data_IF_606924717991
#
_entry.id   IF_606924717991
#
_cell.length_a   1.000
_cell.length_b   1.000
_cell.length_c   1.000
_cell.angle_alpha   90.00
_cell.angle_beta   90.00
_cell.angle_gamma   90.00
#
_symmetry.space_group_name_H-M   'P 1'
#
loop_
_entity.id
_entity.type
_entity.pdbx_description
1 polymer ?
#
# COMPACT_ATOMS: atom_id res chain seq x y z
N UNK A 1 13.27 14.04 40.95
CA UNK A 1 13.23 12.80 40.12
C UNK A 1 14.24 12.94 39.07
N UNK A 2 14.27 11.55 38.88
CA UNK A 2 15.59 11.60 37.77
C UNK A 2 15.27 11.85 36.83
N UNK A 3 16.16 12.42 36.20
CA UNK A 3 16.06 12.42 34.64
C UNK A 3 15.65 12.01 33.62
N UNK A 4 15.67 10.37 34.11
CA UNK A 4 15.82 9.17 33.28
C UNK A 4 14.49 8.82 32.93
N UNK A 5 13.70 9.60 34.05
CA UNK A 5 11.98 8.46 33.84
C UNK A 5 11.12 9.79 32.54
N UNK A 6 11.54 10.56 32.43
CA UNK A 6 10.60 12.33 31.47
C UNK A 6 10.85 11.47 30.13
N UNK A 7 9.54 11.77 29.64
CA UNK A 7 9.40 11.78 28.05
C UNK A 7 9.64 13.15 27.75
N UNK A 8 10.19 13.64 26.55
CA UNK A 8 9.94 14.87 26.43
C UNK A 8 9.05 15.13 25.72
N UNK A 9 7.76 14.58 25.18
CA UNK A 9 6.81 15.74 24.56
C UNK A 9 5.30 14.16 24.85
N UNK A 10 4.04 15.05 24.95
CA UNK A 10 3.41 14.10 24.67
C UNK A 10 1.89 15.01 24.43
N UNK A 11 1.51 13.99 23.46
CA UNK A 11 0.19 14.96 22.65
C UNK A 11 -1.05 14.24 23.42
N UNK A 12 -2.00 15.23 23.83
CA UNK A 12 -3.15 15.12 24.55
C UNK A 12 -4.10 15.39 23.62
N UNK A 13 -5.11 14.55 23.80
CA UNK A 13 -6.48 15.12 23.16
C UNK A 13 -7.93 14.74 24.18
N UNK A 14 -8.38 16.19 24.20
CA UNK A 14 -9.23 16.56 25.51
C UNK A 14 -8.82 15.91 27.23
N UNK A 15 -7.39 15.99 27.19
CA UNK A 15 -6.92 15.25 28.52
C UNK A 15 -6.69 13.74 28.44
N UNK A 16 -6.99 12.73 27.26
CA UNK A 16 -6.03 11.52 26.97
C UNK A 16 -4.84 11.48 26.13
N UNK A 17 -4.01 10.99 26.78
CA UNK A 17 -2.51 10.70 25.78
C UNK A 17 -3.14 10.25 24.67
N UNK A 18 -2.47 10.50 23.35
CA UNK A 18 -2.68 10.18 22.15
C UNK A 18 -1.36 9.13 21.54
N UNK A 19 -0.37 10.63 22.07
CA UNK A 19 0.73 9.94 21.20
C UNK A 19 2.01 10.47 22.10
N UNK A 20 3.13 9.96 22.65
CA UNK A 20 4.38 10.16 22.87
C UNK A 20 5.60 10.79 22.06
N UNK A 21 6.27 11.40 22.34
CA UNK A 21 7.71 11.61 21.26
C UNK A 21 8.60 11.79 22.28
N UNK A 22 10.01 11.24 21.63
CA UNK A 22 11.58 11.07 22.27
C UNK A 22 12.28 11.95 21.01
N UNK A 23 12.89 13.19 21.37
CA UNK A 23 13.98 13.79 20.52
C UNK A 23 14.88 13.53 20.78
N UNK A 24 15.97 13.72 19.49
CA UNK A 24 17.57 13.97 19.75
C UNK A 24 17.56 14.81 18.13
N UNK A 25 19.20 15.19 18.86
CA UNK A 25 19.64 15.71 17.65
C UNK A 25 21.01 14.52 17.02
N UNK A 26 21.07 14.60 15.73
CA UNK A 26 22.21 13.34 15.17
C UNK A 26 23.56 13.89 15.72
N UNK A 27 23.81 15.14 16.13
CA UNK A 27 24.70 15.91 16.87
C UNK A 27 25.82 15.35 17.65
N UNK A 28 24.82 14.66 18.85
CA UNK A 28 24.89 14.49 20.31
C UNK A 28 24.33 12.77 20.14
N UNK A 29 23.19 12.57 19.91
CA UNK A 29 22.30 11.42 19.47
C UNK A 29 21.70 11.33 18.51
N UNK A 30 21.71 9.82 18.10
CA UNK A 30 21.59 9.85 16.72
C UNK A 30 19.84 8.83 17.00
N UNK A 31 18.97 8.48 16.07
CA UNK A 31 18.04 7.62 16.03
C UNK A 31 17.78 6.75 17.14
N UNK A 32 18.72 5.79 16.68
CA UNK A 32 18.99 4.68 17.47
C UNK A 32 19.09 4.42 18.90
N UNK A 33 19.35 6.13 19.51
CA UNK A 33 19.38 6.49 21.06
C UNK A 33 17.86 6.50 21.35
N UNK A 34 17.20 7.37 20.61
CA UNK A 34 15.80 7.49 20.75
C UNK A 34 14.92 6.09 20.93
N UNK A 35 15.33 5.32 19.51
CA UNK A 35 14.88 4.10 20.21
C UNK A 35 14.92 3.05 21.11
N UNK A 36 16.80 3.06 21.52
CA UNK A 36 16.70 2.01 22.34
C UNK A 36 16.32 2.70 24.04
N UNK A 37 16.42 3.91 24.15
CA UNK A 37 15.62 4.85 25.04
C UNK A 37 14.21 4.28 25.32
N UNK A 38 13.07 4.36 24.30
CA UNK A 38 12.30 3.12 24.38
C UNK A 38 11.90 1.86 24.54
N UNK A 39 13.15 1.62 24.31
CA UNK A 39 13.05 0.02 24.63
C UNK A 39 13.51 -0.33 25.92
N UNK A 40 14.82 0.14 26.32
CA UNK A 40 15.19 -0.02 27.57
C UNK A 40 14.83 0.54 28.67
N UNK A 41 14.45 1.79 28.51
CA UNK A 41 14.24 3.01 29.46
C UNK A 41 12.76 3.08 29.55
N UNK A 42 11.83 3.09 28.92
CA UNK A 42 10.73 3.59 28.78
C UNK A 42 9.51 2.33 28.99
N UNK A 43 9.66 1.34 30.15
CA UNK A 43 9.36 0.04 30.24
C UNK A 43 7.68 0.08 30.62
N UNK A 44 6.72 -0.12 29.58
CA UNK A 44 5.36 0.34 30.64
C UNK A 44 5.17 -1.19 31.63
N UNK A 45 5.68 -1.92 31.63
CA UNK A 45 4.93 -1.98 33.04
C UNK A 45 6.64 -2.30 34.13
N UNK A 46 7.28 -1.56 34.61
CA UNK A 46 8.59 -1.83 35.04
C UNK A 46 8.56 -3.18 36.29
N UNK A 47 10.12 -3.87 36.54
CA UNK A 47 10.10 -4.80 37.21
C UNK A 47 9.95 -3.82 38.51
N UNK A 48 9.21 -4.51 39.70
CA UNK A 48 8.81 -4.09 41.13
C UNK A 48 7.35 -2.70 40.82
N UNK A 49 7.24 -2.33 40.14
CA UNK A 49 6.18 -1.88 39.58
C UNK A 49 4.89 -2.87 40.43
N UNK A 50 3.81 -2.67 40.79
CA UNK A 50 2.62 -3.73 40.71
C UNK A 50 1.56 -2.90 39.69
N UNK A 51 1.69 -1.98 39.17
CA UNK A 51 0.66 -1.37 37.78
C UNK A 51 1.44 -0.62 36.49
N UNK A 52 1.13 -0.98 35.80
CA UNK A 52 1.53 -0.41 34.02
C UNK A 52 1.54 1.00 34.64
N UNK A 53 2.75 1.79 33.34
CA UNK A 53 2.86 3.20 33.45
C UNK A 53 1.72 3.83 33.19
N UNK A 54 0.52 4.65 32.95
CA UNK A 54 -0.68 4.65 32.35
C UNK A 54 -0.15 5.63 30.98
N UNK A 55 0.72 5.97 30.80
CA UNK A 55 1.19 6.60 29.82
C UNK A 55 1.44 5.72 28.71
N UNK A 56 2.20 5.06 29.20
CA UNK A 56 2.83 3.65 28.26
C UNK A 56 2.31 2.53 27.73
N UNK A 57 1.05 1.97 28.97
CA UNK A 57 0.10 1.03 28.54
C UNK A 57 -0.68 0.41 27.41
N UNK A 58 -0.35 -0.94 27.34
CA UNK A 58 -1.58 -1.34 25.89
C UNK A 58 -2.59 -1.99 26.45
N UNK A 59 -3.89 -2.14 25.93
CA UNK A 59 -4.40 -1.09 25.18
C UNK A 59 -4.81 0.51 25.94
N UNK A 60 -4.24 0.59 26.62
CA UNK A 60 -4.69 2.05 27.71
C UNK A 60 -4.11 2.98 27.61
N UNK A 61 -3.70 4.25 26.82
CA UNK A 61 -2.62 5.18 27.15
C UNK A 61 -2.00 5.66 25.61
N UNK A 62 -1.15 6.49 25.47
CA UNK A 62 -0.78 7.23 23.97
C UNK A 62 -0.70 5.56 22.77
N UNK A 63 -1.57 6.27 21.87
CA UNK A 63 -1.67 5.09 20.73
C UNK A 63 -0.39 4.88 19.66
N UNK A 64 0.93 5.85 20.04
CA UNK A 64 2.00 5.31 19.26
C UNK A 64 2.82 6.91 19.57
N UNK A 65 4.14 5.93 19.24
CA UNK A 65 5.02 6.63 19.96
C UNK A 65 6.16 7.41 19.00
N UNK A 66 6.67 8.32 19.17
CA UNK A 66 7.62 8.66 17.94
C UNK A 66 8.86 8.73 18.69
N UNK A 67 10.12 8.07 17.87
CA UNK A 67 11.32 8.55 18.22
C UNK A 67 11.88 9.45 16.76
N UNK A 68 12.38 10.63 16.99
CA UNK A 68 12.72 11.57 16.33
C UNK A 68 13.81 12.26 15.94
N UNK A 69 14.75 12.04 14.97
CA UNK A 69 15.76 13.19 15.07
C UNK A 69 15.42 14.03 14.13
N UNK A 70 16.77 14.96 13.70
CA UNK A 70 16.68 16.08 12.83
C UNK A 70 16.48 15.68 11.65
N UNK A 71 16.69 14.39 11.12
CA UNK A 71 16.74 13.84 9.98
C UNK A 71 15.76 12.81 9.83
N UNK A 72 15.30 12.15 10.88
CA UNK A 72 13.94 10.78 10.51
C UNK A 72 13.17 10.98 10.95
N UNK A 73 12.20 9.76 11.30
CA UNK A 73 11.44 9.38 12.26
C UNK A 73 11.14 7.86 12.33
N UNK A 74 10.77 7.96 13.63
CA UNK A 74 10.32 6.29 13.34
C UNK A 74 9.17 6.00 14.72
N UNK A 75 8.24 4.93 14.47
CA UNK A 75 7.00 5.35 15.29
C UNK A 75 7.14 3.98 15.25
N UNK A 76 6.34 3.30 16.75
CA UNK A 76 5.43 2.10 17.23
C UNK A 76 4.27 2.30 17.98
N UNK A 77 3.58 1.49 17.71
CA UNK A 77 1.86 1.66 17.84
C UNK A 77 1.85 0.75 19.50
N UNK A 78 3.39 0.11 19.89
CA UNK A 78 3.12 -0.42 21.46
C UNK A 78 4.45 -0.87 21.49
N UNK A 79 4.67 -0.20 22.93
CA UNK A 79 6.12 -0.83 23.36
C UNK A 79 5.80 -2.32 23.90
N UNK A 80 6.84 -2.84 24.08
CA UNK A 80 7.35 -4.32 24.26
C UNK A 80 8.42 -4.65 25.19
N UNK A 81 9.34 -3.45 25.07
CA UNK A 81 10.73 -2.92 25.98
C UNK A 81 11.25 -3.56 24.77
N UNK A 82 12.56 -4.32 25.06
CA UNK A 82 13.49 -5.09 24.20
C UNK A 82 12.35 -4.82 23.18
N UNK A 83 12.01 -6.12 22.61
CA UNK A 83 11.46 -6.63 21.51
C UNK A 83 10.65 -5.29 20.90
N UNK A 84 10.26 -4.22 21.24
CA UNK A 84 9.75 -3.01 20.11
C UNK A 84 9.75 -3.18 19.05
N UNK A 85 9.49 -3.20 18.10
CA UNK A 85 9.54 -2.87 16.45
C UNK A 85 9.51 -1.56 15.95
N UNK A 86 10.27 -0.67 16.15
CA UNK A 86 9.78 0.65 15.19
C UNK A 86 9.92 0.83 13.88
N UNK A 87 9.42 1.30 13.05
CA UNK A 87 8.43 1.42 11.92
C UNK A 87 9.31 3.26 11.31
N UNK A 88 9.86 3.59 10.21
CA UNK A 88 10.21 4.22 9.69
C UNK A 88 8.76 5.03 8.94
N UNK A 89 8.87 6.37 9.64
CA UNK A 89 7.59 7.58 9.58
C UNK A 89 7.85 8.49 8.35
N UNK A 90 8.95 8.16 6.98
CA UNK A 90 9.71 9.63 6.93
C UNK A 90 9.26 9.77 5.27
N UNK A 91 8.72 10.29 4.50
CA UNK A 91 8.60 10.78 3.33
C UNK A 91 8.81 10.21 2.21
N UNK A 92 10.36 9.27 2.58
CA UNK A 92 11.54 9.08 1.26
C UNK A 92 11.83 10.27 0.45
N UNK A 93 13.05 10.05 -0.04
CA UNK A 93 13.82 11.00 -1.08
C UNK A 93 14.61 10.46 -2.03
N UNK A 94 13.87 11.24 -3.34
CA UNK A 94 14.47 10.69 -4.74
C UNK A 94 14.25 8.87 -4.74
N UNK A 95 12.65 8.56 -4.36
CA UNK A 95 12.48 7.10 -4.34
C UNK A 95 13.66 6.43 -3.43
N UNK A 96 14.33 7.23 -2.46
CA UNK A 96 15.29 6.04 -1.47
C UNK A 96 14.17 6.43 0.27
N UNK A 97 14.84 5.65 0.82
CA UNK A 97 14.79 5.90 2.63
C UNK A 97 15.13 7.35 3.14
N UNK A 98 14.29 7.91 4.25
CA UNK A 98 14.13 9.12 4.88
C UNK A 98 13.88 10.52 4.34
N UNK A 99 13.72 11.55 4.59
CA UNK A 99 13.48 12.62 4.04
C UNK A 99 14.00 13.90 3.41
N UNK A 100 13.73 14.52 2.44
CA UNK A 100 14.08 15.01 1.55
C UNK A 100 14.83 16.61 2.34
N UNK A 101 15.96 16.99 2.02
CA UNK A 101 16.24 18.16 2.07
C UNK A 101 15.26 19.43 2.60
N UNK A 102 15.59 20.18 3.47
CA UNK A 102 14.30 20.90 3.93
C UNK A 102 15.44 22.64 3.88
N UNK A 103 15.09 23.38 3.01
CA UNK A 103 15.52 24.66 2.91
C UNK A 103 15.76 25.42 4.48
N UNK A 104 14.58 25.47 4.70
CA UNK A 104 13.07 26.59 5.67
C UNK A 104 14.05 25.76 7.56
N UNK A 105 14.10 24.77 7.44
CA UNK A 105 14.52 23.93 8.83
C UNK A 105 14.98 22.34 9.14
N UNK A 106 14.71 21.48 9.45
CA UNK A 106 14.51 20.08 9.97
C UNK A 106 14.00 19.17 8.75
N UNK A 107 14.64 18.30 8.24
CA UNK A 107 14.24 17.43 7.50
C UNK A 107 12.72 16.53 7.83
N UNK A 108 12.47 16.45 9.18
CA UNK A 108 11.71 16.14 10.13
C UNK A 108 10.26 17.12 10.62
N UNK A 109 10.36 18.41 9.71
CA UNK A 109 9.30 19.46 10.25
C UNK A 109 8.00 18.90 9.54
N UNK A 110 7.95 18.13 8.56
CA UNK A 110 6.73 17.36 7.90
C UNK A 110 5.70 16.74 9.45
N UNK A 111 6.08 16.64 10.49
CA UNK A 111 5.76 16.17 11.26
C UNK A 111 4.91 16.89 12.29
N UNK A 112 5.82 18.36 12.87
CA UNK A 112 4.91 19.42 13.38
C UNK A 112 3.68 19.87 12.73
N UNK A 113 4.47 20.52 11.22
CA UNK A 113 3.68 21.38 10.31
C UNK A 113 2.45 20.15 9.20
N UNK A 114 2.66 18.63 9.33
CA UNK A 114 1.51 18.86 8.49
C UNK A 114 1.12 17.84 9.73
N UNK A 115 2.16 16.47 10.37
CA UNK A 115 1.28 15.33 11.07
C UNK A 115 0.26 15.40 12.09
N UNK A 116 0.95 16.44 13.34
CA UNK A 116 0.50 16.97 14.23
C UNK A 116 -0.12 18.23 14.28
N UNK A 117 -0.45 18.60 13.03
CA UNK A 117 -1.32 19.74 12.68
C UNK A 117 -3.05 19.73 13.23
N UNK A 118 -3.28 20.42 14.24
CA UNK A 118 -4.69 20.08 15.02
C UNK A 118 -5.75 19.21 13.93
N UNK A 119 -6.09 19.77 13.07
CA UNK A 119 -6.86 18.91 11.94
C UNK A 119 -6.21 17.44 11.10
N UNK A 120 -5.37 17.61 10.91
CA UNK A 120 -4.34 16.86 10.53
C UNK A 120 -4.24 15.18 11.68
N UNK A 121 -4.18 15.66 13.14
CA UNK A 121 -4.14 14.55 14.01
C UNK A 121 -5.62 13.87 14.29
N UNK A 122 -6.55 15.27 14.15
CA UNK A 122 -7.82 14.51 14.66
C UNK A 122 -8.44 13.78 13.51
N UNK A 123 -7.72 14.18 12.42
CA UNK A 123 -8.14 13.12 11.08
C UNK A 123 -7.56 11.79 10.91
N UNK A 124 -6.31 11.73 11.70
CA UNK A 124 -5.46 10.36 11.62
C UNK A 124 -6.47 9.20 12.91
N UNK A 125 -6.31 10.44 14.18
CA UNK A 125 -6.99 9.38 15.08
C UNK A 125 -8.37 8.90 14.91
N UNK A 126 -9.34 9.91 14.11
CA UNK A 126 -10.91 10.12 13.91
C UNK A 126 -10.42 8.76 12.64
N UNK A 127 -9.80 8.88 11.64
CA UNK A 127 -9.73 7.71 10.00
C UNK A 127 -9.04 7.54 9.79
N UNK A 128 -7.93 7.13 10.20
CA UNK A 128 -7.03 6.57 9.71
C UNK A 128 -6.52 5.32 11.29
N UNK A 129 -6.70 6.10 12.31
CA UNK A 129 -6.22 4.83 13.75
C UNK A 129 -7.06 3.51 12.83
N UNK A 130 -6.60 2.48 13.53
CA UNK A 130 -7.86 1.16 13.31
C UNK A 130 -7.18 0.30 14.24
N UNK A 131 -8.26 -0.28 14.75
CA UNK A 131 -7.78 -1.32 16.15
C UNK A 131 -8.13 -2.49 15.47
N UNK A 132 -7.05 -3.17 15.58
CA UNK A 132 -7.32 -4.66 15.43
C UNK A 132 -7.56 -5.41 17.13
N UNK A 133 -8.59 -6.69 16.71
CA UNK A 133 -9.10 -7.34 17.37
C UNK A 133 -8.73 -8.71 17.06
N UNK A 134 -8.91 -9.77 18.26
CA UNK A 134 -9.17 -11.20 18.10
C UNK A 134 -10.30 -11.37 17.65
N UNK A 135 -10.37 -13.23 17.56
CA UNK A 135 -11.92 -13.92 17.55
C UNK A 135 -12.78 -13.61 18.52
N UNK A 136 -12.35 -13.43 20.00
CA UNK A 136 -12.98 -12.80 21.19
C UNK A 136 -13.14 -11.50 21.19
N UNK A 137 -13.15 -10.40 20.13
CA UNK A 137 -12.90 -9.14 20.47
C UNK A 137 -11.68 -8.16 21.17
N UNK A 138 -10.96 -8.82 21.56
CA UNK A 138 -9.58 -8.23 22.66
C UNK A 138 -9.04 -7.30 21.66
N UNK A 139 -9.11 -6.40 21.60
CA UNK A 139 -7.68 -5.38 21.25
C UNK A 139 -6.23 -6.15 21.32
N UNK A 140 -5.57 -6.29 20.21
CA UNK A 140 -4.42 -7.21 20.16
C UNK A 140 -3.39 -6.16 19.50
N UNK A 141 -3.53 -4.97 18.88
CA UNK A 141 -3.09 -4.06 18.10
C UNK A 141 -3.77 -2.47 17.59
N UNK A 142 -3.05 -1.58 17.24
CA UNK A 142 -3.07 -0.50 16.45
C UNK A 142 -2.37 -0.74 15.27
N UNK A 143 -3.15 -0.37 13.91
CA UNK A 143 -2.62 0.34 12.93
C UNK A 143 -2.70 1.66 13.01
N UNK A 144 -1.60 2.31 13.09
CA UNK A 144 -0.92 3.55 12.31
C UNK A 144 -0.86 3.69 11.04
N UNK A 145 -1.50 4.61 10.51
CA UNK A 145 -1.04 4.64 8.99
C UNK A 145 1.08 4.65 8.69
N UNK A 146 1.11 3.84 8.10
CA UNK A 146 2.84 4.56 7.75
C UNK A 146 2.90 6.02 6.71
N UNK A 147 3.20 6.71 6.72
CA UNK A 147 3.43 8.00 5.91
C UNK A 147 3.04 8.08 4.04
N UNK A 148 3.70 7.19 3.42
CA UNK A 148 3.70 6.87 2.00
C UNK A 148 1.84 6.76 1.81
N UNK A 149 1.39 5.90 2.93
CA UNK A 149 0.23 5.51 3.23
C UNK A 149 -0.85 6.92 3.29
N UNK A 150 -0.53 7.58 4.45
CA UNK A 150 -1.64 8.84 4.63
C UNK A 150 -1.50 9.61 3.21
N UNK A 151 0.15 10.23 2.95
CA UNK A 151 0.40 10.79 1.80
C UNK A 151 -1.00 10.38 0.32
N UNK A 152 -0.37 9.61 -0.31
CA UNK A 152 -1.21 8.82 -1.23
C UNK A 152 -2.64 9.22 -0.92
N UNK A 153 -2.81 8.54 0.28
CA UNK A 153 -4.64 8.97 0.34
C UNK A 153 -5.31 10.31 0.21
N UNK A 154 -3.82 11.04 1.05
CA UNK A 154 -4.63 12.25 1.03
C UNK A 154 -4.64 12.91 0.27
N UNK A 155 -3.54 13.40 -0.82
CA UNK A 155 -3.36 13.27 -2.29
C UNK A 155 -4.67 12.98 -2.96
N UNK A 156 -4.85 11.70 -3.37
CA UNK A 156 -5.77 11.02 -3.97
C UNK A 156 -7.12 11.56 -3.73
N UNK A 157 -7.36 11.88 -2.92
CA UNK A 157 -8.51 12.80 -2.25
C UNK A 157 -8.57 14.14 -2.22
N UNK A 158 -7.91 14.82 -2.60
CA UNK A 158 -7.83 16.03 -2.78
C UNK A 158 -7.62 16.27 -4.77
N UNK A 159 -7.02 15.23 -4.96
CA UNK A 159 -7.01 15.59 -6.71
C UNK A 159 -8.63 14.96 -6.91
N UNK A 160 -9.40 14.17 -6.43
CA UNK A 160 -10.46 13.74 -6.77
C UNK A 160 -11.99 14.68 -6.64
N UNK A 161 -11.59 15.39 -5.52
CA UNK A 161 -12.42 16.83 -4.57
C UNK A 161 -11.95 17.81 -6.11
N UNK A 162 -11.03 18.13 -6.35
CA UNK A 162 -10.46 19.39 -7.46
C UNK A 162 -11.26 18.62 -8.53
N UNK A 163 -11.15 17.83 -9.28
CA UNK A 163 -11.03 17.24 -10.16
C UNK A 163 -12.69 16.77 -10.59
N UNK A 164 -13.36 15.90 -9.71
CA UNK A 164 -14.28 15.47 -9.51
C UNK A 164 -14.80 14.01 -9.97
N UNK A 165 -15.72 13.52 -10.54
CA UNK A 165 -15.86 12.05 -11.07
C UNK A 165 -15.13 12.01 -12.63
N UNK A 166 -14.81 10.58 -12.63
CA UNK A 166 -14.69 10.20 -14.42
C UNK A 166 -12.85 10.09 -14.53
N UNK A 167 -12.06 10.00 -13.53
CA UNK A 167 -10.88 9.74 -13.43
C UNK A 167 -9.94 9.17 -13.13
N UNK A 168 -8.57 8.94 -13.84
CA UNK A 168 -7.60 7.52 -13.21
C UNK A 168 -6.82 8.16 -12.65
N UNK A 169 -6.29 7.23 -11.41
CA UNK A 169 -5.28 7.52 -10.69
C UNK A 169 -4.44 5.99 -10.23
N UNK A 170 -3.21 5.82 -11.13
CA UNK A 170 -2.34 4.84 -10.35
C UNK A 170 -1.32 4.80 -9.32
N UNK A 171 -1.64 4.03 -8.63
CA UNK A 171 -0.41 4.18 -6.89
C UNK A 171 0.08 3.11 -7.21
N UNK A 172 1.65 3.22 -7.66
CA UNK A 172 2.45 2.08 -7.46
C UNK A 172 3.09 2.33 -6.40
N UNK A 173 2.95 1.20 -5.33
CA UNK A 173 3.37 1.18 -3.93
C UNK A 173 3.95 -0.12 -3.69
N UNK A 174 5.67 -0.52 -3.52
CA UNK A 174 6.31 -1.54 -3.66
C UNK A 174 5.51 -3.00 -2.98
N UNK A 175 5.92 -3.91 -3.43
CA UNK A 175 5.56 -5.29 -1.95
C UNK A 175 5.53 -5.34 -1.09
N UNK A 176 4.89 -5.68 -0.04
CA UNK A 176 5.22 -4.99 1.32
C UNK A 176 5.05 -3.91 1.57
N UNK A 177 4.27 -2.85 1.42
CA UNK A 177 4.34 -1.49 1.28
C UNK A 177 3.05 -1.77 2.55
N UNK A 178 2.24 -2.49 2.47
CA UNK A 178 0.89 -2.55 3.18
C UNK A 178 -0.33 -2.21 2.15
N UNK A 179 -0.11 -2.06 0.97
CA UNK A 179 -1.27 -1.78 -0.01
C UNK A 179 -2.93 -1.79 0.48
N UNK A 180 -3.04 -2.89 0.92
CA UNK A 180 -4.44 -3.55 1.50
C UNK A 180 -4.83 -2.14 2.26
N UNK A 181 -4.09 -1.52 3.58
CA UNK A 181 -4.66 -0.44 3.73
C UNK A 181 -5.00 0.84 3.72
N UNK A 182 -4.23 0.67 2.57
CA UNK A 182 -3.99 1.91 1.67
C UNK A 182 -5.90 1.91 0.96
N UNK A 183 -5.91 1.07 0.07
CA UNK A 183 -7.24 0.49 -1.05
C UNK A 183 -7.64 0.59 0.24
N UNK A 184 -8.37 -0.13 1.77
CA UNK A 184 -9.34 0.37 2.42
C UNK A 184 -9.28 1.72 2.79
N UNK A 185 -8.51 2.19 3.26
CA UNK A 185 -8.40 3.79 3.56
C UNK A 185 -9.35 4.41 2.34
N UNK A 186 -8.74 4.15 0.92
CA UNK A 186 -8.62 4.87 0.03
C UNK A 186 -11.14 4.81 -0.19
N UNK A 187 -11.05 3.15 0.07
CA UNK A 187 -12.91 2.87 -0.41
C UNK A 187 -13.55 3.68 0.74
N UNK A 188 -13.18 4.26 2.12
CA UNK A 188 -13.87 4.33 3.04
C UNK A 188 -13.92 5.75 2.88
N UNK A 189 -12.86 6.31 2.46
CA UNK A 189 -12.16 8.05 1.99
C UNK A 189 -13.62 8.00 0.69
N UNK A 190 -13.67 7.77 -0.65
CA UNK A 190 -14.27 7.99 -1.12
C UNK A 190 -15.45 7.30 -0.74
N UNK A 191 -15.94 6.77 -0.35
CA UNK A 191 -17.36 6.23 0.04
C UNK A 191 -18.01 7.33 1.06
N UNK A 192 -17.59 8.12 1.70
CA UNK A 192 -17.85 9.56 2.51
C UNK A 192 -17.48 10.82 1.85
N UNK A 193 -16.93 10.37 0.58
CA UNK A 193 -16.65 11.51 -0.18
C UNK A 193 -17.51 13.02 -0.20
N UNK A 194 -17.57 14.52 -0.04
CA UNK A 194 -19.04 15.00 -0.62
C UNK A 194 -18.23 16.11 -0.92
N UNK A 195 -18.74 16.91 -2.27
CA UNK A 195 -18.08 17.95 -2.64
C UNK A 195 -18.92 19.63 -1.77
N UNK A 196 -18.52 20.49 -2.00
CA UNK A 196 -18.25 21.88 -0.65
C UNK A 196 -19.99 22.41 -0.76
N UNK A 197 -20.85 21.39 -2.06
CA UNK A 197 -22.46 21.81 -1.63
C UNK A 197 -22.55 20.31 -0.23
N UNK A 198 -21.90 19.65 -0.04
CA UNK A 198 -22.04 18.57 0.89
C UNK A 198 -23.09 17.50 0.15
N UNK A 199 -22.95 17.17 -1.26
CA UNK A 199 -23.48 16.34 -1.74
C UNK A 199 -22.15 15.26 -1.89
N UNK A 200 -23.06 13.60 -1.93
CA UNK A 200 -21.59 12.87 -2.16
C UNK A 200 -21.38 12.95 -3.65
N UNK A 201 -20.04 12.46 -3.72
CA UNK A 201 -19.25 12.54 -4.93
C UNK A 201 -19.53 11.03 -5.41
N UNK A 202 -19.38 10.01 -5.05
CA UNK A 202 -19.61 8.46 -5.56
C UNK A 202 -20.98 8.05 -4.71
N UNK A 203 -21.86 7.88 -5.34
CA UNK A 203 -22.90 6.65 -4.82
C UNK A 203 -22.57 5.57 -3.76
N UNK A 204 -21.36 4.67 -5.14
CA UNK A 204 -21.06 3.53 -4.29
C UNK A 204 -19.65 3.66 -4.77
N UNK A 205 -18.49 2.47 -3.66
CA UNK A 205 -17.60 2.00 -4.30
C UNK A 205 -17.12 0.49 -4.39
N UNK A 206 -16.28 -0.06 -5.61
CA UNK A 206 -16.17 -1.37 -5.98
C UNK A 206 -15.02 -1.49 -5.93
N UNK A 207 -14.34 -2.40 -4.75
CA UNK A 207 -13.34 -2.61 -4.74
C UNK A 207 -13.32 -4.16 -5.24
N UNK A 208 -11.76 -3.91 -5.80
CA UNK A 208 -11.78 -5.64 -7.09
C UNK A 208 -10.40 -6.16 -6.06
N UNK A 209 -10.51 -7.18 -6.27
CA UNK A 209 -9.54 -8.29 -5.30
C UNK A 209 -9.13 -9.31 -6.54
N UNK A 210 -7.64 -9.74 -6.88
CA UNK A 210 -7.42 -10.73 -7.81
C UNK A 210 -7.51 -12.38 -7.12
N UNK A 211 -7.67 -12.25 -6.11
CA UNK A 211 -7.65 -14.01 -5.38
C UNK A 211 -8.78 -14.68 -5.51
N UNK A 212 -8.98 -15.58 -6.14
CA UNK A 212 -9.67 -16.71 -6.37
C UNK A 212 -10.82 -17.09 -5.06
N UNK A 213 -10.19 -16.42 -3.29
CA UNK A 213 -10.95 -16.53 -2.86
C UNK A 213 -10.81 -14.99 -2.53
N UNK A 214 -11.95 -14.23 -2.16
CA UNK A 214 -11.98 -12.84 -1.79
C UNK A 214 -10.66 -12.63 -0.80
N UNK A 215 -9.60 -11.92 -1.10
CA UNK A 215 -8.83 -12.00 0.30
C UNK A 215 -9.14 -11.71 1.21
N UNK A 216 -9.24 -12.60 2.31
CA UNK A 216 -9.95 -12.42 3.90
C UNK A 216 -9.11 -11.49 4.54
N UNK A 217 -8.01 -11.27 4.06
CA UNK A 217 -7.57 -10.06 4.85
C UNK A 217 -7.65 -8.47 4.04
N UNK A 218 -7.91 -8.28 2.60
CA UNK A 218 -8.49 -7.18 2.46
C UNK A 218 -10.10 -7.03 2.68
N UNK A 219 -11.14 -8.12 2.92
CA UNK A 219 -12.10 -7.77 3.48
C UNK A 219 -12.12 -7.29 4.84
N UNK A 220 -11.34 -7.67 5.77
CA UNK A 220 -11.19 -7.69 6.95
C UNK A 220 -10.53 -6.62 7.70
N UNK A 221 -9.81 -5.84 6.36
CA UNK A 221 -9.23 -4.61 6.53
C UNK A 221 -10.29 -4.01 6.06
N UNK A 222 -11.04 -4.37 5.27
CA UNK A 222 -12.49 -2.94 4.94
C UNK A 222 -13.48 -3.01 6.05
N UNK A 223 -13.58 -3.99 6.49
CA UNK A 223 -14.70 -4.39 7.74
C UNK A 223 -14.23 -3.83 9.30
N UNK A 224 -12.88 -4.11 9.37
CA UNK A 224 -12.22 -3.54 10.52
C UNK A 224 -12.15 -1.88 10.57
N UNK A 225 -12.26 -1.47 9.05
CA UNK A 225 -12.36 0.10 9.09
C UNK A 225 -13.76 0.90 9.00
N UNK A 226 -14.94 -0.05 9.58
CA UNK A 226 -16.05 0.03 9.01
C UNK A 226 -16.62 0.57 10.60
N UNK A 227 -17.26 1.96 10.59
CA UNK A 227 -17.54 2.80 12.05
C UNK A 227 -18.91 2.28 11.81
N UNK A 228 -19.50 2.56 10.51
CA UNK A 228 -21.24 2.39 10.84
C UNK A 228 -21.58 1.28 10.24
N UNK A 229 -21.76 0.15 10.75
CA UNK A 229 -22.18 -1.49 10.35
C UNK A 229 -23.37 -1.39 9.50
N UNK A 230 -23.22 -2.46 8.27
CA UNK A 230 -23.37 -2.47 7.28
C UNK A 230 -23.40 -1.43 5.87
N UNK A 231 -22.86 -0.87 5.86
CA UNK A 231 -22.39 -0.09 4.40
C UNK A 231 -21.61 -0.70 3.91
N UNK A 232 -20.41 -1.97 3.95
CA UNK A 232 -20.08 -2.79 3.40
C UNK A 232 -21.16 -3.86 2.94
N UNK A 233 -20.37 -4.30 1.91
CA UNK A 233 -21.24 -5.64 0.88
C UNK A 233 -20.33 -6.63 0.47
N UNK A 234 -20.62 -7.72 0.36
CA UNK A 234 -20.04 -8.78 -0.45
C UNK A 234 -20.68 -9.58 -0.87
N UNK A 235 -20.17 -9.84 -2.65
CA UNK A 235 -20.52 -10.32 -3.49
C UNK A 235 -19.93 -11.98 -3.49
N UNK A 236 -20.42 -12.75 -2.36
CA UNK A 236 -20.36 -14.63 -1.89
C UNK A 236 -21.19 -15.14 -3.18
N UNK A 237 -22.17 -15.22 -3.32
CA UNK A 237 -22.96 -15.97 -4.28
C UNK A 237 -23.54 -17.44 -4.00
N UNK A 238 -23.62 -16.89 -2.76
CA UNK A 238 -24.46 -18.42 -2.23
C UNK A 238 -25.69 -17.75 -1.72
N UNK A 239 -26.63 -16.28 -1.93
CA UNK A 239 -27.71 -16.18 -1.94
C UNK A 239 -28.92 -16.35 -2.99
N UNK A 240 -28.10 -16.40 -4.45
CA UNK A 240 -28.52 -16.14 -5.59
C UNK A 240 -27.47 -16.44 -6.60
N UNK A 241 -28.07 -15.85 -7.45
CA UNK A 241 -27.22 -15.71 -8.95
C UNK A 241 -25.98 -14.38 -8.12
N UNK A 242 -24.39 -14.82 -8.80
CA UNK A 242 -23.58 -13.51 -8.66
C UNK A 242 -23.77 -12.11 -8.94
N UNK A 243 -24.57 -11.70 -10.22
CA UNK A 243 -25.16 -10.63 -10.82
C UNK A 243 -26.45 -10.40 -10.15
N UNK A 244 -27.42 -11.02 -9.17
CA UNK A 244 -28.53 -10.62 -9.01
C UNK A 244 -27.86 -9.93 -7.28
N UNK A 245 -27.11 -10.39 -6.44
CA UNK A 245 -26.78 -10.21 -5.32
C UNK A 245 -26.01 -8.61 -5.64
N UNK A 246 -25.24 -8.28 -6.81
CA UNK A 246 -24.42 -6.95 -6.90
C UNK A 246 -25.32 -6.16 -7.50
N UNK A 247 -26.11 -6.62 -8.52
CA UNK A 247 -27.59 -5.60 -8.71
C UNK A 247 -28.12 -5.00 -7.06
N UNK A 248 -28.23 -5.73 -6.80
CA UNK A 248 -29.07 -5.01 -4.85
C UNK A 248 -28.01 -4.66 -4.09
N UNK A 249 -26.92 -5.21 -4.03
CA UNK A 249 -25.77 -3.84 -3.44
C UNK A 249 -25.49 -2.74 -4.09
N UNK A 250 -25.44 -2.64 -5.53
CA UNK A 250 -25.38 -1.11 -6.04
C UNK A 250 -26.80 -0.67 -6.20
N UNK A 251 -27.61 -1.38 -6.08
CA UNK A 251 -29.14 -0.52 -5.96
C UNK A 251 -29.31 -0.37 -4.68
N UNK A 252 -28.90 -0.84 -3.47
CA UNK A 252 -29.04 -0.28 -1.85
C UNK A 252 -28.41 0.39 -1.59
N UNK A 253 -28.46 1.16 -0.43
CA UNK A 253 -27.97 2.17 0.26
C UNK A 253 -26.08 1.69 0.94
N UNK A 254 -25.98 0.46 0.68
CA UNK A 254 -24.09 0.15 0.54
C UNK A 254 -23.38 0.92 -0.14
N UNK A 255 -22.63 1.77 0.45
CA UNK A 255 -21.57 2.54 -0.23
C UNK A 255 -19.89 1.90 -0.47
N UNK A 256 -19.81 0.35 -0.18
CA UNK A 256 -18.73 -0.13 -0.49
C UNK A 256 -19.37 -1.73 -0.90
N UNK A 257 -18.88 -2.03 -2.62
CA UNK A 257 -19.17 -3.41 -2.19
C UNK A 257 -17.75 -3.93 -2.55
N UNK A 258 -17.19 -5.29 -2.41
CA UNK A 258 -16.39 -5.86 -2.23
C UNK A 258 -16.56 -7.32 -3.74
N UNK A 259 -15.73 -7.34 -4.48
CA UNK A 259 -15.73 -8.06 -5.68
C UNK A 259 -15.05 -9.22 -5.97
N UNK A 260 -14.38 -10.17 -6.40
CA UNK A 260 -13.50 -10.56 -7.00
C UNK A 260 -13.07 -10.67 -8.49
N UNK A 261 -12.27 -10.55 -9.29
CA UNK A 261 -11.73 -10.58 -10.41
C UNK A 261 -12.58 -11.42 -11.25
N UNK A 262 -13.46 -12.47 -10.82
CA UNK A 262 -14.17 -13.51 -11.83
C UNK A 262 -15.80 -12.82 -11.79
N UNK A 263 -16.29 -11.80 -10.65
CA UNK A 263 -17.28 -11.14 -10.39
C UNK A 263 -17.34 -10.03 -10.89
N UNK A 264 -16.58 -9.43 -10.98
CA UNK A 264 -15.80 -8.09 -11.72
C UNK A 264 -16.53 -7.61 -13.21
N UNK A 265 -16.51 -8.11 -14.40
CA UNK A 265 -17.42 -7.82 -15.56
C UNK A 265 -18.66 -7.81 -15.12
N UNK A 266 -19.16 -8.64 -14.31
CA UNK A 266 -20.75 -8.34 -14.05
C UNK A 266 -21.18 -6.97 -13.17
N UNK A 267 -20.03 -6.66 -12.16
CA UNK A 267 -20.23 -5.34 -11.45
C UNK A 267 -20.09 -4.66 -12.37
N UNK A 268 -18.97 -4.52 -13.26
CA UNK A 268 -18.86 -3.36 -14.03
C UNK A 268 -20.03 -2.79 -15.33
N UNK A 269 -20.46 -4.08 -15.66
CA UNK A 269 -21.54 -4.05 -16.23
C UNK A 269 -22.57 -2.83 -15.79
N UNK A 270 -22.51 -3.62 -14.93
CA UNK A 270 -23.75 -2.68 -13.87
C UNK A 270 -23.65 -1.09 -13.42
N UNK A 271 -22.71 -1.55 -13.12
CA UNK A 271 -21.95 0.08 -12.51
C UNK A 271 -22.40 0.91 -13.94
N UNK A 272 -22.08 0.24 -14.92
CA UNK A 272 -22.14 1.38 -16.37
C UNK A 272 -23.13 1.66 -16.93
N UNK A 273 -24.04 0.34 -16.62
CA UNK A 273 -25.91 0.73 -16.71
C UNK A 273 -25.82 1.74 -15.71
N UNK A 274 -26.00 1.87 -14.15
CA UNK A 274 -26.94 2.37 -13.71
C UNK A 274 -25.79 4.09 -13.76
N UNK A 275 -24.64 3.91 -14.28
CA UNK A 275 -23.83 5.22 -14.29
C UNK A 275 -25.08 5.91 -15.65
N UNK A 276 -24.74 5.40 -16.80
CA UNK A 276 -25.39 5.77 -17.72
C UNK A 276 -27.15 6.46 -17.85
N UNK A 277 -27.80 5.44 -17.16
CA UNK A 277 -29.57 5.50 -17.28
C UNK A 277 -29.59 6.56 -15.66
N UNK A 278 -28.92 6.43 -14.86
CA UNK A 278 -29.49 7.31 -13.77
C UNK A 278 -28.48 8.24 -13.09
N UNK A 279 -27.42 8.34 -13.67
CA UNK A 279 -26.66 9.70 -13.74
C UNK A 279 -25.52 9.13 -12.19
N UNK A 280 -25.72 7.99 -12.05
CA UNK A 280 -24.88 7.82 -10.86
C UNK A 280 -23.59 7.68 -11.00
N UNK A 281 -22.68 8.14 -9.65
CA UNK A 281 -21.10 8.13 -9.98
C UNK A 281 -20.92 6.98 -9.23
N UNK A 282 -19.33 6.55 -9.77
CA UNK A 282 -19.26 5.53 -8.82
C UNK A 282 -17.39 5.69 -8.50
N UNK A 283 -16.85 4.95 -7.79
CA UNK A 283 -15.57 4.54 -7.76
C UNK A 283 -15.15 2.69 -8.03
N UNK A 284 -14.39 3.19 -8.97
CA UNK A 284 -13.78 1.45 -8.87
C UNK A 284 -12.23 1.49 -8.16
N UNK A 285 -11.96 0.54 -7.35
CA UNK A 285 -10.50 0.82 -6.82
C UNK A 285 -9.90 -0.93 -6.72
N UNK A 286 -8.68 -0.89 -7.25
CA UNK A 286 -7.98 -2.59 -8.15
C UNK A 286 -6.87 -2.71 -7.50
N UNK A 287 -6.97 -3.74 -6.75
CA UNK A 287 -5.53 -4.11 -5.84
C UNK A 287 -4.99 -5.26 -7.03
N UNK A 288 -3.60 -5.33 -6.93
CA UNK A 288 -2.56 -6.05 -7.56
C UNK A 288 -2.92 -6.32 -9.21
N UNK A 289 -2.60 -5.21 -9.53
CA UNK A 289 -2.14 -4.53 -11.24
C UNK A 289 -1.67 -5.61 -11.53
N UNK A 290 -1.22 -6.95 -11.97
CA UNK A 290 -0.55 -8.06 -12.49
C UNK A 290 -1.08 -9.15 -12.32
N UNK A 291 -0.83 -9.54 -13.78
CA UNK A 291 -1.14 -10.64 -14.54
C UNK A 291 -1.16 -11.84 -13.67
N UNK A 292 -2.00 -12.76 -12.59
CA UNK A 292 -1.64 -14.20 -12.36
C UNK A 292 -3.17 -14.93 -11.99
N UNK A 293 -3.14 -15.20 -12.94
CA UNK A 293 -4.43 -16.61 -13.39
C UNK A 293 -4.83 -17.03 -14.09
N UNK A 294 -4.43 -17.84 -14.92
CA UNK A 294 -4.76 -19.08 -15.77
C UNK A 294 -6.02 -18.92 -16.05
N UNK A 295 -6.52 -18.70 -17.77
CA UNK A 295 -6.93 -19.67 -18.48
C UNK A 295 -8.78 -19.22 -18.67
N UNK A 296 -9.35 -19.54 -18.03
CA UNK A 296 -10.95 -19.47 -17.96
C UNK A 296 -11.56 -17.93 -17.61
N UNK A 297 -11.12 -17.66 -17.03
CA UNK A 297 -11.49 -16.37 -16.33
C UNK A 297 -10.92 -15.25 -17.88
N UNK A 298 -9.72 -15.32 -18.24
CA UNK A 298 -9.29 -14.70 -19.22
C UNK A 298 -10.33 -15.19 -20.41
N UNK A 299 -10.44 -16.50 -21.07
CA UNK A 299 -11.10 -16.34 -22.15
C UNK A 299 -12.86 -15.91 -21.87
N UNK A 300 -13.33 -16.22 -20.69
CA UNK A 300 -14.56 -15.29 -20.69
C UNK A 300 -14.30 -13.47 -20.62
N UNK A 301 -13.34 -13.10 -20.31
CA UNK A 301 -13.05 -11.57 -20.13
C UNK A 301 -12.49 -11.42 -21.81
N UNK A 302 -11.60 -12.25 -22.65
CA UNK A 302 -11.68 -12.50 -23.97
C UNK A 302 -12.83 -11.93 -24.65
N UNK A 303 -13.78 -12.50 -24.81
CA UNK A 303 -14.89 -12.50 -24.99
C UNK A 303 -16.00 -10.95 -25.12
N UNK A 304 -15.35 -10.54 -24.01
CA UNK A 304 -16.11 -8.79 -23.68
C UNK A 304 -14.87 -7.87 -24.45
N UNK A 305 -14.19 -8.35 -25.24
CA UNK A 305 -12.88 -7.58 -25.96
C UNK A 305 -13.76 -7.57 -27.60
N UNK A 306 -13.50 -6.31 -27.96
CA UNK A 306 -13.98 -6.62 -29.78
C UNK A 306 -12.59 -7.30 -30.49
N UNK A 307 -13.18 -7.63 -31.89
CA UNK A 307 -12.10 -8.52 -32.36
C UNK A 307 -10.59 -7.85 -32.74
N UNK A 308 -10.26 -6.75 -32.76
CA UNK A 308 -8.89 -5.49 -32.62
C UNK A 308 -8.47 -6.06 -31.51
N UNK A 309 -8.87 -6.01 -30.39
CA UNK A 309 -8.07 -5.75 -28.97
C UNK A 309 -7.99 -7.28 -28.85
N UNK A 310 -8.70 -8.54 -29.05
CA UNK A 310 -8.74 -10.14 -29.50
C UNK A 310 -7.17 -10.40 -29.95
N UNK A 311 -6.93 -9.89 -31.00
CA UNK A 311 -5.74 -10.18 -31.76
C UNK A 311 -4.23 -9.14 -30.95
N UNK A 312 -4.45 -7.93 -30.83
CA UNK A 312 -3.36 -7.67 -29.92
C UNK A 312 -2.57 -8.80 -28.50
N UNK A 313 -3.95 -9.48 -27.89
CA UNK A 313 -3.99 -10.15 -27.07
C UNK A 313 -3.29 -11.65 -27.20
N UNK A 314 -3.37 -12.11 -28.59
CA UNK A 314 -2.63 -12.92 -29.31
C UNK A 314 -1.28 -13.37 -28.74
N UNK A 315 -0.75 -12.49 -28.95
CA UNK A 315 0.38 -12.36 -28.70
C UNK A 315 1.19 -13.00 -27.45
N UNK A 316 0.39 -13.69 -26.78
CA UNK A 316 1.18 -14.77 -25.82
C UNK A 316 0.41 -13.88 -23.94
N UNK A 317 0.25 -12.68 -23.77
CA UNK A 317 0.08 -12.06 -22.69
C UNK A 317 -0.70 -12.10 -21.99
N UNK A 318 -1.13 -12.58 -20.22
CA UNK A 318 -1.55 -12.92 -19.32
C UNK A 318 -2.54 -11.66 -19.07
N UNK A 319 -3.79 -11.53 -19.07
CA UNK A 319 -4.70 -10.82 -19.23
C UNK A 319 -4.53 -10.02 -17.11
N UNK A 320 -4.64 -8.86 -17.02
CA UNK A 320 -4.38 -8.74 -15.18
C UNK A 320 -6.14 -7.65 -15.28
N UNK A 321 -6.24 -7.31 -14.07
CA UNK A 321 -7.17 -6.58 -13.69
C UNK A 321 -7.32 -4.81 -14.20
N UNK A 322 -6.14 -4.36 -14.74
CA UNK A 322 -5.52 -3.23 -15.53
C UNK A 322 -6.03 -3.75 -16.35
N UNK A 323 -5.33 -4.48 -17.38
CA UNK A 323 -5.52 -4.50 -18.88
C UNK A 323 -7.40 -4.70 -18.97
N UNK A 324 -8.23 -5.49 -18.27
CA UNK A 324 -9.33 -5.21 -17.92
C UNK A 324 -9.57 -3.96 -18.29
N UNK A 325 -9.75 -3.42 -16.74
CA UNK A 325 -10.24 -1.83 -17.15
C UNK A 325 -10.09 -1.12 -18.18
N UNK A 326 -8.38 -1.13 -18.03
CA UNK A 326 -8.03 0.19 -19.56
C UNK A 326 -8.50 -0.81 -20.54
N UNK A 327 -8.94 -1.57 -21.46
CA UNK A 327 -9.98 -2.40 -22.53
C UNK A 327 -11.24 -1.48 -22.13
N UNK A 328 -11.98 -1.54 -21.05
CA UNK A 328 -12.87 -0.75 -20.96
C UNK A 328 -13.80 0.23 -20.91
N UNK A 329 -12.36 0.77 -20.58
CA UNK A 329 -12.14 2.15 -20.50
C UNK A 329 -11.47 3.09 -22.04
N UNK A 330 -10.93 2.08 -22.79
CA UNK A 330 -10.83 2.72 -24.19
C UNK A 330 -11.76 2.24 -25.16
N UNK A 331 -12.76 1.53 -24.77
CA UNK A 331 -14.26 1.29 -25.63
C UNK A 331 -14.94 2.39 -25.30
N UNK A 332 -14.90 3.21 -23.81
CA UNK A 332 -15.56 4.34 -24.06
C UNK A 332 -15.48 5.20 -23.58
N UNK A 333 -15.12 6.41 -24.24
CA UNK A 333 -14.67 7.83 -23.80
C UNK A 333 -15.19 8.50 -23.25
N UNK A 334 -16.51 8.10 -22.51
CA UNK A 334 -17.42 8.79 -21.81
C UNK A 334 -17.88 8.56 -20.76
N UNK A 335 -17.29 7.80 -20.05
CA UNK A 335 -17.86 7.30 -18.67
C UNK A 335 -17.55 8.63 -17.98
N UNK A 336 -18.61 9.53 -17.72
CA UNK A 336 -18.06 10.15 -17.44
C UNK A 336 -18.38 10.85 -15.83
N UNK A 337 -18.71 9.23 -15.37
CA UNK A 337 -19.36 8.79 -14.04
C UNK A 337 -18.49 7.96 -13.05
N UNK A 338 -17.40 7.36 -13.72
CA UNK A 338 -16.94 5.86 -13.31
C UNK A 338 -15.09 6.62 -13.07
N UNK A 339 -14.61 6.75 -11.38
CA UNK A 339 -13.40 6.78 -11.12
C UNK A 339 -13.01 5.71 -11.08
N UNK A 340 -11.89 5.70 -11.90
CA UNK A 340 -10.63 4.06 -11.32
C UNK A 340 -9.17 4.69 -10.51
N UNK A 341 -9.26 3.75 -9.61
CA UNK A 341 -8.23 3.87 -8.82
C UNK A 341 -7.46 2.72 -8.55
N UNK A 342 -5.93 2.28 -9.51
CA UNK A 342 -5.37 1.22 -9.90
C UNK A 342 -4.36 1.28 -8.53
N UNK A 343 -4.01 0.22 -7.62
CA UNK A 343 -2.69 -0.24 -7.18
C UNK A 343 -2.31 -1.07 -7.53
N UNK A 344 -0.57 -0.85 -8.08
CA UNK A 344 0.14 -1.83 -8.61
C UNK A 344 2.07 -1.65 -7.78
N UNK A 345 2.31 -3.04 -7.63
CA UNK A 345 4.05 -2.81 -7.34
C UNK A 345 4.85 -2.35 -8.32
N UNK A 346 4.71 -2.98 -10.08
CA UNK A 346 5.01 -3.20 -10.92
C UNK A 346 4.28 -2.73 -12.24
N UNK A 347 3.84 -1.51 -12.39
CA UNK A 347 2.78 -1.30 -13.61
C UNK A 347 3.83 -1.50 -14.63
N UNK A 348 3.03 -2.30 -16.01
CA UNK A 348 3.50 -2.64 -17.10
C UNK A 348 3.34 -1.62 -17.93
N UNK A 349 4.29 -0.73 -18.61
CA UNK A 349 4.23 0.06 -20.03
C UNK A 349 2.58 0.34 -20.28
N UNK A 350 2.25 -0.25 -20.14
CA UNK A 350 0.76 0.02 -20.76
C UNK A 350 0.00 -0.01 -19.88
N UNK A 351 -0.38 -0.29 -18.33
CA UNK A 351 -0.81 0.28 -17.73
C UNK A 351 -0.53 1.76 -17.45
N UNK A 352 0.83 2.22 -17.85
CA UNK A 352 1.06 3.60 -16.95
C UNK A 352 0.42 4.67 -18.57
N UNK A 353 0.70 4.10 -19.82
CA UNK A 353 -0.25 4.72 -21.05
C UNK A 353 -1.54 4.96 -20.43
N UNK A 354 -2.27 4.02 -19.86
CA UNK A 354 -3.64 3.95 -19.89
C UNK A 354 -4.19 4.72 -18.18
N UNK A 355 -3.37 4.39 -17.41
CA UNK A 355 -3.68 5.17 -15.44
C UNK A 355 -2.45 5.85 -15.73
N UNK A 356 -1.49 6.32 -16.15
CA UNK A 356 -1.03 6.81 -15.75
C UNK A 356 -1.18 8.46 -16.40
N UNK A 357 -0.30 9.25 -15.42
CA UNK A 357 -0.65 10.67 -16.02
C UNK A 357 0.48 11.35 -16.11
N UNK A 358 0.08 12.29 -17.28
CA UNK A 358 1.43 13.07 -18.09
C UNK A 358 1.44 14.52 -16.77
N UNK A 359 2.88 14.68 -16.37
CA UNK A 359 2.87 15.47 -15.98
C UNK A 359 2.38 16.89 -16.37
N UNK A 360 2.80 17.62 -17.23
CA UNK A 360 2.00 18.18 -18.18
C UNK A 360 0.96 17.99 -19.21
N UNK A 361 -0.44 17.37 -18.89
CA UNK A 361 -1.42 17.31 -19.93
C UNK A 361 -1.74 18.32 -20.78
N UNK A 362 -1.36 19.50 -20.87
CA UNK A 362 -1.64 20.21 -22.07
C UNK A 362 -0.52 20.03 -22.95
N UNK A 363 0.50 19.75 -22.65
CA UNK A 363 1.85 19.30 -23.71
C UNK A 363 1.36 17.88 -24.46
N UNK A 364 2.14 17.65 -25.72
CA UNK A 364 1.95 16.17 -26.28
C UNK A 364 3.34 15.21 -25.40
N UNK A 365 2.55 14.21 -25.68
CA UNK A 365 3.54 12.88 -25.43
C UNK A 365 4.72 12.88 -25.61
N UNK A 366 6.01 13.10 -24.95
CA UNK A 366 7.44 12.57 -25.06
C UNK A 366 8.43 12.74 -23.74
N UNK A 367 9.83 12.78 -24.03
CA UNK A 367 10.88 12.39 -23.27
C UNK A 367 10.59 13.88 -22.25
N UNK A 368 10.08 13.35 -21.21
CA UNK A 368 9.67 14.53 -19.85
C UNK A 368 8.47 14.64 -19.63
N UNK A 369 7.50 13.76 -20.53
CA UNK A 369 5.82 14.11 -20.35
C UNK A 369 5.55 12.91 -20.47
N UNK A 370 6.19 11.67 -20.25
CA UNK A 370 5.56 10.58 -20.17
C UNK A 370 4.49 10.35 -19.16
N UNK A 371 3.24 9.29 -19.29
CA UNK A 371 2.43 8.67 -18.87
C UNK A 371 2.93 8.31 -17.08
N UNK A 372 3.22 9.20 -16.03
CA UNK A 372 3.74 8.21 -14.48
C UNK A 372 2.54 7.94 -14.06
N UNK A 373 2.88 7.18 -12.54
CA UNK A 373 1.98 6.72 -11.18
C UNK A 373 1.92 8.33 -10.95
N UNK A 374 0.31 8.44 -10.34
CA UNK A 374 -0.41 9.66 -9.94
C UNK A 374 0.74 9.65 -8.06
N UNK A 375 0.92 8.45 -7.54
CA UNK A 375 1.53 8.55 -6.59
C UNK A 375 2.66 6.98 -6.21
N UNK A 376 4.23 7.33 -5.80
CA UNK A 376 4.79 6.57 -5.78
C UNK A 376 5.68 6.03 -4.46
N UNK A 377 5.59 4.89 -3.83
CA UNK A 377 6.31 4.59 -2.95
C UNK A 377 7.04 3.18 -3.61
N UNK A 378 8.59 3.57 -3.88
CA UNK A 378 9.53 2.69 -4.60
C UNK A 378 10.04 1.56 -3.82
N UNK A 379 10.37 0.57 -4.74
CA UNK A 379 10.76 -0.70 -4.20
C UNK A 379 12.69 -0.27 -3.63
N UNK A 380 12.70 0.57 -3.94
CA UNK A 380 14.26 1.15 -3.36
C UNK A 380 13.98 1.84 -2.01
N UNK A 381 13.06 2.38 -1.83
CA UNK A 381 12.61 2.95 -0.56
C UNK A 381 12.63 1.84 0.66
N UNK A 382 11.77 0.70 0.27
CA UNK A 382 11.15 -0.39 0.53
C UNK A 382 12.20 -1.31 0.87
N UNK A 383 13.19 -1.42 0.32
CA UNK A 383 14.25 -2.18 0.40
C UNK A 383 14.99 -1.57 2.11
N UNK A 384 15.67 -0.07 1.40
CA UNK A 384 16.55 0.74 2.63
C UNK A 384 15.82 1.14 3.29
N UNK A 385 14.34 0.62 4.09
CA UNK A 385 13.40 0.69 5.35
C UNK A 385 13.29 -0.80 5.90
N UNK A 386 13.68 -1.61 5.58
CA UNK A 386 13.77 -2.85 5.42
C UNK A 386 12.33 -3.85 5.35
N UNK A 387 11.39 -2.71 5.15
CA UNK A 387 10.16 -4.09 4.47
C UNK A 387 10.09 -4.87 3.80
N UNK A 388 11.32 -5.06 2.76
CA UNK A 388 11.24 -5.90 1.55
C UNK A 388 12.97 -6.06 1.96
N UNK A 389 13.48 -7.18 1.65
CA UNK A 389 14.93 -8.01 1.00
C UNK A 389 15.07 -7.46 -0.29
N UNK A 390 16.72 -6.80 -0.13
CA UNK A 390 17.33 -6.92 -1.25
C UNK A 390 17.61 -8.44 -2.16
N UNK A 391 17.22 -8.63 -2.97
CA UNK A 391 17.16 -10.04 -3.65
C UNK A 391 18.15 -10.26 -4.51
N UNK A 392 19.01 -8.75 -5.12
CA UNK A 392 20.12 -8.57 -5.67
C UNK A 392 20.99 -8.66 -4.85
N UNK A 393 21.36 -7.93 -3.80
CA UNK A 393 22.10 -8.14 -2.90
C UNK A 393 23.36 -9.84 -3.32
N UNK A 394 22.64 -10.50 -3.36
CA UNK A 394 23.24 -11.90 -3.23
C UNK A 394 23.02 -12.93 -4.44
N UNK A 395 22.58 -12.15 -5.77
CA UNK A 395 22.60 -12.43 -7.34
C UNK A 395 23.46 -12.78 -7.60
N UNK A 396 24.14 -13.92 -7.82
CA UNK A 396 25.06 -14.49 -8.45
C UNK A 396 24.85 -14.75 -9.96
N UNK A 397 25.24 -13.70 -11.21
CA UNK A 397 24.78 -14.53 -12.04
C UNK A 397 25.45 -16.07 -12.65
N UNK A 398 24.92 -16.72 -13.64
CA UNK A 398 25.78 -17.83 -13.90
C UNK A 398 27.09 -17.66 -14.71
N UNK A 399 26.88 -16.48 -15.71
CA UNK A 399 28.66 -15.91 -16.01
C UNK A 399 29.43 -15.55 -15.36
N UNK A 400 29.07 -14.95 -14.26
CA UNK A 400 29.75 -14.53 -12.84
C UNK A 400 30.59 -15.98 -11.81
N UNK A 401 29.48 -17.13 -11.52
CA UNK A 401 29.63 -18.17 -11.17
C UNK A 401 30.46 -18.53 -11.65
N UNK A 402 30.51 -19.12 -13.39
CA UNK A 402 31.16 -19.94 -14.02
C UNK A 402 32.61 -19.21 -14.20
N UNK A 403 32.56 -17.82 -14.23
CA UNK A 403 34.58 -17.46 -14.47
C UNK A 403 34.98 -17.76 -12.40
N UNK A 404 34.44 -17.43 -11.72
CA UNK A 404 34.82 -17.99 -10.31
C UNK A 404 34.85 -19.21 -10.24
N UNK A 405 34.13 -20.65 -10.81
CA UNK A 405 34.33 -21.73 -10.80
C UNK A 405 36.12 -22.06 -11.65
N UNK A 406 36.19 -21.15 -12.17
CA UNK A 406 37.00 -21.77 -13.30
C UNK A 406 38.30 -20.45 -13.06
N UNK A 407 38.23 -20.03 -11.74
CA UNK A 407 39.67 -19.00 -11.50
C UNK A 407 39.74 -18.11 -12.29
N UNK A 408 38.90 -17.37 -12.96
CA UNK A 408 39.04 -16.23 -13.75
C UNK A 408 39.56 -16.63 -15.00
N UNK A 409 39.25 -17.80 -15.80
CA UNK A 409 39.81 -17.98 -17.17
C UNK A 409 38.47 -17.81 -18.07
N UNK A 410 38.56 -17.21 -19.32
CA UNK A 410 37.65 -17.18 -19.81
C UNK A 410 37.71 -18.63 -21.10
N UNK A 411 36.82 -19.27 -20.99
CA UNK A 411 37.32 -19.99 -22.31
C UNK A 411 37.04 -19.68 -23.08
N UNK A 412 37.44 -19.98 -24.49
CA UNK A 412 37.04 -19.87 -26.30
C UNK A 412 36.17 -21.10 -26.22
N UNK A 413 35.74 -20.81 -27.47
CA UNK A 413 34.57 -21.60 -27.79
C UNK A 413 33.98 -22.83 -27.70
N UNK A 414 34.56 -23.26 -27.46
CA UNK A 414 34.28 -24.61 -26.84
C UNK A 414 32.84 -25.13 -26.55
N UNK A 415 32.03 -25.85 -27.52
CA UNK A 415 30.99 -26.12 -27.18
C UNK A 415 31.02 -27.12 -26.31
N UNK A 416 30.37 -27.29 -24.67
CA UNK A 416 30.06 -27.85 -23.78
C UNK A 416 28.67 -28.60 -23.72
N UNK A 417 28.04 -29.36 -23.42
CA UNK A 417 26.66 -30.12 -23.27
C UNK A 417 26.44 -29.56 -21.59
N UNK A 418 25.38 -28.79 -22.12
CA UNK A 418 24.68 -27.93 -21.81
C UNK A 418 23.94 -28.54 -19.63
N UNK A 419 23.14 -29.78 -19.96
CA UNK A 419 23.30 -30.27 -18.59
C UNK A 419 24.19 -30.96 -17.74
N UNK A 420 25.59 -31.08 -17.65
CA UNK A 420 26.90 -31.09 -17.20
C UNK A 420 27.08 -30.10 -17.07
N UNK A 421 27.63 -29.06 -17.72
CA UNK A 421 27.92 -27.91 -17.44
C UNK A 421 26.81 -27.02 -16.09
N UNK A 422 25.98 -27.20 -16.65
CA UNK A 422 24.14 -26.57 -15.23
C UNK A 422 24.90 -27.62 -14.17
N UNK A 423 25.11 -29.08 -13.70
CA UNK A 423 25.05 -29.76 -13.03
C UNK A 423 26.49 -28.90 -12.12
N UNK A 424 27.52 -29.48 -12.96
CA UNK A 424 28.80 -28.46 -12.14
C UNK A 424 28.61 -27.48 -11.54
N UNK A 425 28.61 -26.51 -12.16
CA UNK A 425 28.24 -25.31 -11.58
C UNK A 425 27.15 -25.15 -10.53
N UNK A 426 26.30 -25.84 -10.42
CA UNK A 426 25.26 -25.53 -9.19
C UNK A 426 25.27 -26.33 -8.35
N UNK A 427 26.61 -27.36 -8.21
CA UNK A 427 27.04 -28.03 -7.63
C UNK A 427 28.15 -27.41 -7.25
N UNK A 428 29.06 -26.56 -7.46
CA UNK A 428 30.14 -25.83 -7.02
C UNK A 428 29.55 -24.29 -6.34
N UNK A 429 28.51 -23.86 -6.87
CA UNK A 429 28.09 -22.53 -6.17
C UNK A 429 27.13 -23.21 -5.10
N UNK A 430 26.64 -24.14 -4.97
CA UNK A 430 26.15 -24.90 -3.78
C UNK A 430 27.11 -25.58 -2.20
N UNK A 431 28.83 -25.77 -3.26
CA UNK A 431 29.58 -26.10 -2.09
C UNK A 431 30.53 -25.03 -1.85
N UNK A 432 30.18 -23.75 -2.38
CA UNK A 432 31.20 -22.60 -2.12
C UNK A 432 30.87 -21.88 -0.39
N UNK A 433 32.50 -22.23 -0.11
CA UNK A 433 32.34 -21.96 1.28
C UNK A 433 31.74 -20.59 1.65
N UNK A 434 31.50 -19.54 1.07
CA UNK A 434 30.88 -18.56 1.56
C UNK A 434 29.26 -18.66 1.53
N UNK A 435 28.34 -19.80 0.18
CA UNK A 435 27.59 -20.13 0.52
C UNK A 435 26.72 -21.08 1.73
N UNK A 436 27.78 -22.10 2.05
CA UNK A 436 27.96 -22.96 3.22
C UNK A 436 27.45 -22.08 4.66
N UNK A 437 28.31 -21.14 4.27
CA UNK A 437 28.79 -20.33 5.61
C UNK A 437 27.29 -19.11 5.80
N UNK A 438 26.58 -18.98 4.69
CA UNK A 438 25.28 -18.54 4.93
C UNK A 438 24.18 -19.50 5.38
N UNK A 439 24.25 -20.53 5.11
CA UNK A 439 23.30 -21.79 5.51
C UNK A 439 23.54 -21.94 7.15
N UNK A 440 24.62 -22.20 7.57
CA UNK A 440 24.91 -22.74 8.64
C UNK A 440 24.42 -21.81 10.10
N UNK A 441 24.36 -20.31 9.88
CA UNK A 441 24.38 -18.99 10.63
C UNK A 441 22.94 -18.94 11.60
#
# INVERSE_FOLDING_TARGET
TGHDDIIDLVLFLNGIPVATAELKTDFTQDMNAAVDQYRFDRIPKPKGRPFAEPLLDFPRGALVHFAVSNRTVMMATRLQGPATRFLPFNQGDHGGAGNPPNPAGHRTAYLWEQVWQRDSWLEIIGRYLVTQRDSKKKVTGFIFPRYHQLDATRKLQAAVLAEGAGHKYLIQHSAGSGKTNSIAWTAHFLADLHDAQNHKLFDSVLVVSDRNVLDAQLQEAIFDFERTKGVVATIKGEGGSKSGELAEALGGGKKIVVCTIQTFPFALKAVQELAATQSKRFAVIADEAHSSQTGEAASKLKQLLSAEELKDLADGGEVGTEDLLAVQMAARANDKGITYVAFTATPKAKTLELFGRRPNPEQPAGPGNLPAPFHIYSMRQAIEEGFILDVLKNYTPYKLAFKLANEGKEWDEKQVERSEAMKGLMRWVRLHPYNISQKVA
#
